data_IF_691130892091
#
_entry.id   IF_691130892091
#
_cell.length_a   1.000
_cell.length_b   1.000
_cell.length_c   1.000
_cell.angle_alpha   90.00
_cell.angle_beta   90.00
_cell.angle_gamma   90.00
#
_symmetry.space_group_name_H-M   'P 1'
#
loop_
_entity.id
_entity.type
_entity.pdbx_description
1 polymer ?
#
# COMPACT_ATOMS: atom_id res chain seq x y z
N UNK A 1 -16.71 -15.49 -25.34
CA UNK A 1 -15.27 -15.47 -25.28
C UNK A 1 -15.15 -13.67 -25.27
N UNK A 2 -15.90 -13.50 -26.54
CA UNK A 2 -16.17 -11.47 -26.42
C UNK A 2 -16.02 -11.28 -25.51
N UNK A 3 -17.45 -11.25 -24.24
CA UNK A 3 -18.01 -10.60 -23.06
C UNK A 3 -16.79 -10.51 -22.08
N UNK A 4 -16.06 -11.58 -21.98
CA UNK A 4 -14.98 -11.83 -20.91
C UNK A 4 -14.25 -10.82 -21.36
N UNK A 5 -13.30 -11.06 -22.77
CA UNK A 5 -12.46 -10.27 -23.41
C UNK A 5 -13.12 -8.69 -22.68
N UNK A 6 -14.48 -8.15 -23.33
CA UNK A 6 -14.84 -6.56 -23.35
C UNK A 6 -14.61 -6.50 -21.82
N UNK A 7 -14.84 -7.65 -20.87
CA UNK A 7 -14.87 -7.04 -19.69
C UNK A 7 -13.64 -6.58 -18.86
N UNK A 8 -12.62 -7.54 -19.29
CA UNK A 8 -11.65 -7.41 -18.66
C UNK A 8 -10.55 -6.16 -19.78
N UNK A 9 -11.21 -5.92 -20.66
CA UNK A 9 -10.37 -4.46 -21.86
C UNK A 9 -11.39 -3.39 -21.04
N UNK A 10 -12.48 -3.33 -21.03
CA UNK A 10 -13.53 -2.51 -20.26
C UNK A 10 -12.74 -1.87 -18.81
N UNK A 11 -12.61 -2.94 -17.98
CA UNK A 11 -11.94 -3.26 -16.81
C UNK A 11 -10.83 -2.36 -16.55
N UNK A 12 -9.93 -2.83 -17.48
CA UNK A 12 -8.42 -2.31 -18.00
C UNK A 12 -8.59 -0.27 -18.08
N UNK A 13 -9.66 0.08 -18.83
CA UNK A 13 -9.55 0.87 -19.44
C UNK A 13 -10.45 2.06 -18.37
N UNK A 14 -11.20 1.16 -17.66
CA UNK A 14 -11.78 2.07 -16.01
C UNK A 14 -10.38 2.43 -15.09
N UNK A 15 -9.49 1.49 -15.54
CA UNK A 15 -8.37 1.76 -14.35
C UNK A 15 -7.68 3.10 -15.28
N UNK A 16 -7.19 2.88 -16.30
CA UNK A 16 -6.58 4.10 -17.12
C UNK A 16 -7.42 5.49 -16.90
N UNK A 17 -8.51 5.69 -15.81
CA UNK A 17 -9.00 6.69 -16.04
C UNK A 17 -9.50 7.33 -14.47
N UNK A 18 -9.12 6.08 -13.69
CA UNK A 18 -8.61 6.49 -12.06
C UNK A 18 -7.62 7.41 -11.89
N UNK A 19 -7.25 8.51 -12.05
CA UNK A 19 -6.13 9.44 -11.56
C UNK A 19 -5.54 8.45 -10.39
N UNK A 20 -4.23 8.22 -10.22
CA UNK A 20 -3.41 7.14 -9.39
C UNK A 20 -3.15 8.06 -8.56
N UNK A 21 -3.49 8.51 -7.34
CA UNK A 21 -3.52 9.17 -6.14
C UNK A 21 -2.46 8.05 -5.10
N UNK A 22 -1.56 7.80 -5.29
CA UNK A 22 -0.83 6.57 -4.11
C UNK A 22 0.72 7.23 -4.02
N UNK A 23 0.61 7.75 -2.53
CA UNK A 23 2.07 7.49 -2.16
C UNK A 23 3.17 6.71 -2.64
N UNK A 24 4.38 7.10 -2.02
CA UNK A 24 5.75 5.99 -2.51
C UNK A 24 5.79 5.77 -1.20
N UNK A 25 5.64 4.00 -0.68
CA UNK A 25 5.92 3.77 1.08
C UNK A 25 7.19 3.08 1.00
N UNK A 26 7.79 4.42 2.23
CA UNK A 26 9.61 4.42 3.09
C UNK A 26 9.54 3.80 3.95
N UNK A 27 9.81 2.65 4.12
CA UNK A 27 10.00 2.01 5.50
C UNK A 27 11.68 2.71 5.74
N UNK A 28 11.71 3.78 7.30
CA UNK A 28 13.12 3.89 7.70
C UNK A 28 13.63 3.32 9.12
N UNK A 29 15.07 3.31 9.11
CA UNK A 29 15.28 3.08 9.98
C UNK A 29 15.78 3.71 11.13
N UNK A 30 16.97 3.79 12.20
CA UNK A 30 17.32 4.68 12.84
C UNK A 30 17.64 6.69 12.66
N UNK A 31 16.54 7.21 12.62
CA UNK A 31 16.84 8.56 12.70
C UNK A 31 16.02 9.69 13.85
N UNK A 32 16.94 9.22 14.75
CA UNK A 32 16.42 10.19 16.43
C UNK A 32 17.98 11.15 16.36
N UNK A 33 18.17 11.73 15.55
CA UNK A 33 19.07 13.20 15.37
C UNK A 33 19.16 13.50 14.70
N UNK A 34 19.38 14.84 14.72
CA UNK A 34 19.69 15.40 13.48
C UNK A 34 20.91 15.30 12.28
N UNK A 35 22.39 14.60 13.08
CA UNK A 35 22.73 13.86 12.31
C UNK A 35 22.92 12.75 11.69
N UNK A 36 21.76 11.66 11.92
CA UNK A 36 20.86 10.59 11.66
C UNK A 36 19.41 11.18 10.42
N UNK A 37 19.51 12.61 10.63
CA UNK A 37 18.02 12.37 10.16
C UNK A 37 17.97 12.08 8.43
N UNK A 38 16.31 11.70 8.01
CA UNK A 38 16.48 11.21 7.03
C UNK A 38 16.52 12.02 6.09
N UNK A 39 17.40 12.18 4.68
CA UNK A 39 16.90 13.14 3.52
C UNK A 39 15.77 12.62 3.21
N UNK A 40 14.93 13.32 2.40
CA UNK A 40 14.14 13.74 1.70
C UNK A 40 14.30 14.00 0.36
N UNK A 41 14.64 12.83 -0.48
CA UNK A 41 15.82 13.15 -2.02
C UNK A 41 14.65 13.88 -3.04
N UNK A 42 13.59 13.67 -3.18
CA UNK A 42 12.73 14.67 -4.00
C UNK A 42 11.46 15.34 -3.56
N UNK A 43 11.87 16.68 -3.77
CA UNK A 43 10.83 17.85 -2.90
C UNK A 43 9.68 17.79 -3.32
N UNK A 44 9.22 17.20 -4.95
CA UNK A 44 8.07 16.98 -5.32
C UNK A 44 7.16 15.83 -5.59
N UNK A 45 7.82 14.87 -5.16
CA UNK A 45 7.35 13.61 -5.21
C UNK A 45 6.71 13.56 -3.86
N UNK A 46 5.76 12.81 -3.91
CA UNK A 46 5.11 12.82 -2.52
C UNK A 46 5.09 11.03 -2.08
N UNK A 47 5.84 11.34 -0.95
CA UNK A 47 5.77 10.26 -0.29
C UNK A 47 5.75 10.08 1.23
N UNK A 48 5.41 8.52 1.41
CA UNK A 48 4.79 8.41 2.62
C UNK A 48 5.70 7.28 3.65
N UNK A 49 6.09 8.08 4.59
CA UNK A 49 7.31 7.51 5.41
C UNK A 49 6.87 7.05 6.85
N UNK A 50 7.24 5.76 7.09
CA UNK A 50 6.66 5.12 8.27
C UNK A 50 7.73 5.48 9.14
N UNK A 51 7.28 5.87 10.50
CA UNK A 51 7.97 5.41 11.45
C UNK A 51 6.98 5.13 12.92
N UNK A 52 7.77 5.35 13.95
CA UNK A 52 7.50 4.46 15.27
C UNK A 52 8.23 5.36 16.02
N UNK A 53 7.22 6.36 16.91
CA UNK A 53 8.01 7.17 18.53
C UNK A 53 8.13 5.90 19.30
N UNK A 54 9.08 5.53 20.08
CA UNK A 54 8.91 4.58 21.24
C UNK A 54 9.14 5.11 22.75
N UNK A 55 9.29 6.33 22.49
CA UNK A 55 9.41 7.17 24.09
C UNK A 55 9.06 7.90 24.24
N UNK A 56 8.42 8.72 25.42
CA UNK A 56 7.96 9.91 25.43
C UNK A 56 9.29 11.10 25.46
N UNK A 57 8.85 12.21 24.97
CA UNK A 57 9.90 13.25 24.49
C UNK A 57 10.90 12.86 23.25
N UNK A 58 10.73 11.69 22.48
CA UNK A 58 11.44 11.39 21.47
C UNK A 58 10.77 12.19 20.08
N UNK A 59 11.96 12.15 19.27
CA UNK A 59 11.55 13.03 17.86
C UNK A 59 12.55 11.90 16.92
N UNK A 60 12.00 11.83 15.17
CA UNK A 60 12.46 11.56 14.23
C UNK A 60 13.04 12.60 13.20
N UNK A 61 13.92 12.58 13.23
CA UNK A 61 13.93 13.71 12.01
C UNK A 61 14.43 13.28 10.70
N UNK A 62 14.00 14.49 10.11
CA UNK A 62 13.59 14.35 8.13
C UNK A 62 14.67 15.72 7.54
N UNK A 63 15.16 15.82 6.61
CA UNK A 63 15.59 16.84 5.71
C UNK A 63 14.82 16.93 4.10
N UNK A 64 14.75 17.95 3.76
CA UNK A 64 14.56 18.09 2.65
C UNK A 64 15.52 19.58 2.35
N UNK A 65 15.92 19.50 1.36
CA UNK A 65 16.52 20.97 0.36
C UNK A 65 15.01 21.62 -0.38
N UNK A 66 15.34 22.62 -0.34
CA UNK A 66 13.59 23.51 -0.93
C UNK A 66 14.69 24.78 -1.37
N UNK A 67 14.17 25.25 -2.09
CA UNK A 67 13.89 26.58 -2.71
C UNK A 67 13.01 27.59 -2.55
N UNK A 68 12.99 28.62 -2.09
CA UNK A 68 12.22 29.95 -2.34
C UNK A 68 10.66 29.51 -3.14
N UNK A 69 9.83 29.91 -2.51
CA UNK A 69 8.51 29.61 -2.81
C UNK A 69 8.25 28.19 -3.30
N UNK A 70 9.18 27.22 -3.29
CA UNK A 70 8.47 25.72 -3.16
C UNK A 70 7.56 25.32 -1.70
N UNK A 71 6.93 24.46 -1.93
CA UNK A 71 6.03 24.37 -0.96
C UNK A 71 6.30 23.30 0.22
N UNK A 72 6.22 23.85 1.09
CA UNK A 72 6.74 23.14 2.36
C UNK A 72 5.56 22.32 2.70
N UNK A 73 4.67 21.31 2.46
CA UNK A 73 3.99 20.24 2.78
C UNK A 73 4.04 18.92 3.38
N UNK A 74 3.52 19.06 4.76
CA UNK A 74 3.77 18.18 5.55
C UNK A 74 2.66 17.91 6.26
N UNK A 75 2.21 16.57 5.99
CA UNK A 75 1.46 16.28 7.47
C UNK A 75 1.84 14.65 7.91
N UNK A 76 1.57 14.24 9.34
CA UNK A 76 1.40 13.71 10.55
C UNK A 76 0.14 12.74 10.29
N UNK A 77 0.07 11.53 10.22
CA UNK A 77 -0.92 10.36 10.71
C UNK A 77 -0.60 9.43 11.47
N UNK A 78 -1.88 8.81 12.30
CA UNK A 78 -1.41 7.89 13.07
C UNK A 78 -2.25 6.62 12.69
N UNK A 79 -2.21 5.23 12.70
CA UNK A 79 -3.01 4.44 12.19
C UNK A 79 -4.13 4.18 13.68
N UNK A 80 -3.51 3.74 14.44
CA UNK A 80 -4.56 3.23 15.52
C UNK A 80 -4.02 3.51 16.99
N UNK A 81 -4.58 4.03 17.63
CA UNK A 81 -4.48 4.58 19.39
C UNK A 81 -5.37 5.70 19.89
N UNK A 82 -5.97 5.90 20.88
CA UNK A 82 -7.23 6.55 21.00
C UNK A 82 -5.98 7.86 21.39
N UNK A 83 -5.58 8.38 21.78
CA UNK A 83 -4.72 9.54 22.20
C UNK A 83 -3.67 9.86 21.57
N UNK A 84 -2.88 8.67 21.15
CA UNK A 84 -1.69 9.50 20.48
C UNK A 84 -1.63 10.13 19.10
N UNK A 85 -0.76 11.19 19.35
CA UNK A 85 -1.21 12.07 18.72
C UNK A 85 -0.01 13.41 18.43
N UNK A 86 1.03 12.59 17.46
CA UNK A 86 2.35 13.54 17.47
C UNK A 86 2.71 14.98 16.82
N UNK A 87 3.35 15.62 17.19
CA UNK A 87 3.67 17.21 16.96
C UNK A 87 4.05 17.04 15.76
N UNK A 88 4.21 18.26 15.10
CA UNK A 88 5.42 18.49 13.59
C UNK A 88 6.00 19.39 13.92
N UNK A 89 7.06 19.36 14.03
CA UNK A 89 8.23 20.77 14.13
C UNK A 89 8.60 20.67 12.67
N UNK A 90 8.85 22.07 12.27
CA UNK A 90 9.54 22.71 11.23
C UNK A 90 10.70 23.62 10.93
N UNK A 91 12.20 23.08 11.18
CA UNK A 91 12.70 24.75 11.13
C UNK A 91 13.31 24.97 9.46
N UNK A 92 14.13 25.84 9.58
CA UNK A 92 14.28 26.37 8.24
C UNK A 92 15.10 27.80 8.08
N UNK A 93 15.85 28.12 6.96
CA UNK A 93 16.04 29.69 6.90
C UNK A 93 14.97 30.23 6.83
N UNK A 94 14.94 31.80 7.32
CA UNK A 94 13.87 32.86 7.15
C UNK A 94 12.77 32.32 7.58
N UNK A 95 12.54 30.87 8.71
CA UNK A 95 10.98 30.82 9.13
C UNK A 95 11.06 31.69 10.35
N UNK A 96 9.97 32.62 10.42
CA UNK A 96 9.17 32.84 11.74
C UNK A 96 9.38 32.27 12.68
N UNK A 97 9.79 31.92 13.96
CA UNK A 97 9.44 31.46 14.84
C UNK A 97 7.66 31.19 15.30
N UNK A 98 6.63 30.34 15.31
CA UNK A 98 5.82 30.21 15.76
C UNK A 98 5.63 28.75 16.50
N UNK A 99 4.61 28.88 18.30
CA UNK A 99 4.91 28.13 19.04
C UNK A 99 5.99 28.06 19.74
N UNK A 100 6.27 27.00 21.05
CA UNK A 100 7.25 26.79 21.49
C UNK A 100 7.59 25.08 21.33
N UNK A 101 9.62 25.30 21.03
CA UNK A 101 10.03 24.29 20.34
C UNK A 101 10.04 23.43 21.64
N UNK A 102 9.95 22.20 21.84
CA UNK A 102 10.19 21.45 22.90
C UNK A 102 11.35 20.76 23.01
N UNK A 103 11.90 21.34 24.37
CA UNK A 103 13.61 20.91 24.76
C UNK A 103 14.23 20.10 23.95
N UNK A 104 13.72 18.66 23.99
CA UNK A 104 14.12 17.42 23.48
C UNK A 104 14.53 17.43 22.33
N UNK A 105 13.46 18.48 21.47
CA UNK A 105 13.91 18.40 19.84
C UNK A 105 14.58 19.38 19.89
N UNK A 106 16.12 18.83 18.70
CA UNK A 106 16.83 19.43 18.62
C UNK A 106 16.88 20.54 17.09
N UNK A 107 17.40 21.38 16.88
CA UNK A 107 17.59 22.06 15.59
C UNK A 107 18.76 22.88 15.68
N UNK A 108 19.09 22.99 14.20
CA UNK A 108 20.15 23.85 13.58
C UNK A 108 19.98 25.40 14.15
N UNK A 109 20.94 25.56 14.79
CA UNK A 109 21.22 27.10 16.07
C UNK A 109 20.81 28.11 14.28
N UNK A 110 20.23 29.31 15.54
CA UNK A 110 19.56 30.04 14.59
C UNK A 110 18.21 30.60 13.64
N UNK A 111 17.92 28.88 13.49
CA UNK A 111 16.63 28.75 12.65
C UNK A 111 15.69 29.17 13.37
N UNK A 112 14.59 29.93 13.03
CA UNK A 112 13.35 29.70 13.37
C UNK A 112 12.25 28.88 13.35
N UNK A 113 11.39 28.35 13.97
CA UNK A 113 10.46 27.14 13.84
C UNK A 113 9.29 27.41 14.00
N UNK A 114 7.80 26.75 13.08
CA UNK A 114 6.83 26.30 13.03
C UNK A 114 6.47 25.39 14.03
N UNK A 115 5.66 24.98 15.58
CA UNK A 115 5.73 24.29 15.87
C UNK A 115 3.85 23.48 15.74
N UNK A 116 3.39 22.57 14.97
CA UNK A 116 2.05 22.30 14.79
C UNK A 116 2.05 21.48 15.85
N UNK A 117 1.27 21.50 17.20
CA UNK A 117 0.50 20.57 17.89
C UNK A 117 -0.22 19.45 17.41
N UNK A 118 0.35 18.08 17.37
CA UNK A 118 -0.78 17.04 17.00
C UNK A 118 -2.27 16.99 18.18
N UNK A 119 -2.93 17.30 17.30
CA UNK A 119 -4.44 16.69 17.50
C UNK A 119 -5.34 15.64 16.80
N UNK A 120 -5.20 14.79 17.68
CA UNK A 120 -6.44 13.67 17.12
C UNK A 120 -7.92 14.33 16.72
N UNK A 121 -8.32 13.71 15.25
CA UNK A 121 -9.62 13.98 14.80
C UNK A 121 -10.48 12.74 14.92
N UNK A 122 -11.48 13.19 15.64
CA UNK A 122 -12.59 11.78 15.32
C UNK A 122 -12.76 11.36 14.49
N UNK A 123 -12.41 11.05 12.99
CA UNK A 123 -12.13 10.58 12.17
C UNK A 123 -11.35 10.50 11.68
N UNK A 124 -10.88 9.78 10.71
CA UNK A 124 -10.02 8.86 9.98
C UNK A 124 -10.31 9.44 8.41
N UNK A 125 -8.75 10.19 8.11
CA UNK A 125 -8.73 10.18 6.22
C UNK A 125 -8.68 8.24 5.74
N UNK A 126 -9.58 8.36 4.71
CA UNK A 126 -9.54 6.63 4.04
C UNK A 126 -8.77 7.30 2.81
N UNK A 127 -7.42 6.48 2.51
CA UNK A 127 -6.55 6.16 1.38
C UNK A 127 -6.98 4.62 0.97
N UNK A 128 -7.45 5.14 -0.70
CA UNK A 128 -8.34 4.27 -1.29
C UNK A 128 -7.55 2.86 -1.94
N UNK A 129 -6.23 2.88 -2.44
CA UNK A 129 -5.23 2.06 -3.13
C UNK A 129 -4.86 0.96 -2.35
N UNK A 130 -4.34 1.21 -0.85
CA UNK A 130 -4.37 0.35 0.36
C UNK A 130 -5.45 -0.11 1.18
N UNK A 131 -6.21 0.19 0.86
CA UNK A 131 -7.32 0.45 1.91
C UNK A 131 -7.47 0.86 3.40
N UNK A 132 -6.50 2.09 3.90
CA UNK A 132 -5.95 2.33 4.93
C UNK A 132 -7.14 3.33 5.44
N UNK A 133 -7.31 3.55 6.88
CA UNK A 133 -7.60 4.65 7.55
C UNK A 133 -6.26 5.69 8.06
N UNK A 134 -6.09 6.72 8.59
CA UNK A 134 -5.21 7.38 8.80
C UNK A 134 -5.89 8.66 9.60
N UNK A 135 -5.50 8.73 10.57
CA UNK A 135 -5.83 9.96 11.86
C UNK A 135 -5.19 11.36 11.34
N UNK A 136 -4.83 12.46 10.43
CA UNK A 136 -4.42 13.26 10.81
C UNK A 136 -4.25 13.94 11.42
N UNK A 137 -2.76 14.08 12.03
CA UNK A 137 -2.84 15.08 13.51
C UNK A 137 -2.36 15.90 13.34
N UNK A 138 -1.35 16.32 12.36
CA UNK A 138 -0.81 17.65 12.62
C UNK A 138 -1.00 17.70 10.56
N UNK A 139 -0.72 19.12 10.29
CA UNK A 139 -0.60 19.24 9.03
C UNK A 139 -0.33 20.77 9.07
N UNK A 140 0.29 20.85 7.67
CA UNK A 140 1.50 22.67 7.35
C UNK A 140 1.22 22.51 6.33
N UNK A 141 1.23 24.05 5.48
CA UNK A 141 1.24 23.42 4.12
C UNK A 141 1.25 25.50 3.71
N UNK A 142 3.00 26.39 3.48
CA UNK A 142 3.50 27.33 3.50
C UNK A 142 4.77 27.09 2.52
N UNK A 143 4.61 28.26 1.39
CA UNK A 143 6.14 28.39 0.77
C UNK A 143 6.82 28.15 1.60
N UNK A 144 8.38 27.80 1.09
CA UNK A 144 9.43 28.23 1.91
C UNK A 144 9.85 29.53 1.66
N UNK A 145 9.97 30.30 2.39
CA UNK A 145 10.54 31.67 2.32
C UNK A 145 12.50 32.00 2.02
N UNK A 146 12.70 31.11 1.75
CA UNK A 146 14.48 30.81 1.41
C UNK A 146 14.45 29.73 1.02
N UNK A 147 16.03 29.72 0.38
CA UNK A 147 16.62 28.46 -0.28
C UNK A 147 17.13 28.01 0.64
N UNK A 148 17.28 26.75 0.99
CA UNK A 148 18.18 26.26 1.79
C UNK A 148 17.65 24.42 2.71
N UNK A 149 18.46 23.99 3.52
CA UNK A 149 17.46 22.78 3.94
C UNK A 149 16.85 23.18 5.08
N UNK A 150 15.74 22.31 4.92
CA UNK A 150 14.88 22.32 6.28
C UNK A 150 14.75 21.07 6.90
N UNK A 151 14.64 21.14 8.23
CA UNK A 151 14.73 20.64 9.15
C UNK A 151 13.20 20.15 9.63
N UNK A 152 12.46 18.71 9.53
CA UNK A 152 11.27 18.27 9.73
C UNK A 152 11.62 17.27 11.14
N UNK A 153 11.03 17.36 12.01
CA UNK A 153 11.08 16.52 13.27
C UNK A 153 9.54 16.23 13.37
N UNK A 154 9.35 15.16 13.73
CA UNK A 154 8.08 14.47 14.20
C UNK A 154 8.32 14.08 15.40
N UNK A 155 7.56 14.42 16.20
CA UNK A 155 7.52 14.59 17.79
C UNK A 155 6.72 14.01 18.73
N UNK A 156 6.98 13.51 19.74
CA UNK A 156 5.51 13.06 20.80
C UNK A 156 6.15 13.53 22.24
N UNK A 157 5.42 14.16 22.76
CA UNK A 157 5.34 14.66 24.23
C UNK A 157 4.89 13.32 25.06
N UNK A 158 4.17 12.63 24.95
CA UNK A 158 4.10 11.63 25.66
C UNK A 158 3.52 10.37 25.35
N UNK A 159 2.52 10.20 24.64
CA UNK A 159 1.97 8.61 23.99
C UNK A 159 2.92 8.20 22.72
N UNK A 160 2.90 6.90 22.76
CA UNK A 160 4.17 7.02 21.32
C UNK A 160 3.72 5.71 20.56
N UNK A 161 4.08 5.11 19.58
CA UNK A 161 3.32 4.37 18.61
C UNK A 161 3.93 4.98 17.30
N UNK A 162 3.03 4.07 16.34
CA UNK A 162 3.54 4.49 14.82
C UNK A 162 2.65 5.47 14.30
N UNK A 163 3.42 6.34 13.14
CA UNK A 163 2.64 7.49 12.55
C UNK A 163 3.75 7.63 10.83
N UNK A 164 2.72 8.06 10.06
CA UNK A 164 2.79 8.12 9.20
C UNK A 164 3.37 9.99 8.82
N UNK A 165 4.43 10.04 7.83
CA UNK A 165 5.00 11.29 7.72
C UNK A 165 4.49 11.66 6.05
N UNK A 166 3.86 12.12 5.25
CA UNK A 166 3.75 12.33 4.37
C UNK A 166 4.25 13.69 3.78
N UNK A 167 4.74 13.84 2.61
CA UNK A 167 5.54 15.21 2.16
C UNK A 167 4.85 14.84 0.47
N UNK A 168 5.37 16.12 -0.28
CA UNK A 168 5.18 16.56 -1.18
C UNK A 168 3.67 16.46 -1.76
N UNK A 169 4.05 16.59 -3.30
CA UNK A 169 2.52 16.61 -4.32
C UNK A 169 2.23 15.77 -5.38
N UNK A 170 3.75 15.43 -5.74
CA UNK A 170 3.41 14.90 -7.10
C UNK A 170 3.36 13.01 -6.73
N UNK A 171 2.71 12.72 -7.41
CA UNK A 171 2.35 10.72 -7.22
C UNK A 171 3.05 10.53 -8.63
N UNK A 172 4.64 9.68 -8.20
CA UNK A 172 5.10 9.12 -9.27
C UNK A 172 6.01 7.69 -8.18
N UNK A 173 5.73 6.93 -9.11
CA UNK A 173 6.55 5.51 -9.07
C UNK A 173 7.65 4.87 -10.13
N UNK A 174 8.27 4.42 -9.60
CA UNK A 174 9.40 3.84 -10.77
C UNK A 174 8.40 2.72 -10.88
N UNK A 175 8.85 1.65 -11.90
CA UNK A 175 8.62 0.08 -12.41
C UNK A 175 8.89 -0.80 -11.06
N UNK A 176 9.72 -0.60 -10.48
CA UNK A 176 10.44 -1.16 -9.13
C UNK A 176 9.46 -1.05 -7.52
N UNK A 177 9.56 -0.23 -7.63
CA UNK A 177 8.52 0.85 -6.76
C UNK A 177 6.88 -0.01 -6.84
N UNK A 178 6.73 0.23 -8.29
CA UNK A 178 5.40 -0.15 -8.30
C UNK A 178 5.11 -1.70 -7.98
N UNK A 179 5.98 -2.49 -8.57
CA UNK A 179 5.93 -3.91 -8.59
C UNK A 179 5.74 -4.45 -6.84
N UNK A 180 6.88 -3.75 -6.09
CA UNK A 180 6.85 -3.82 -4.55
C UNK A 180 5.65 -3.49 -3.30
N UNK A 181 4.93 -2.51 -4.15
CA UNK A 181 3.54 -1.98 -3.13
C UNK A 181 2.83 -3.58 -2.64
N UNK A 182 2.62 -4.15 -3.32
CA UNK A 182 1.44 -5.28 -2.68
C UNK A 182 2.65 -5.89 -1.45
N UNK A 183 3.88 -6.14 -1.76
CA UNK A 183 4.41 -6.61 -0.33
C UNK A 183 4.72 -5.60 0.87
N UNK A 184 4.99 -3.85 0.43
CA UNK A 184 4.91 -3.16 1.28
C UNK A 184 3.63 -3.24 1.56
N UNK A 185 2.67 -3.18 1.09
CA UNK A 185 1.33 -3.04 1.78
C UNK A 185 0.93 -4.21 3.24
N UNK A 186 1.47 -5.33 3.33
CA UNK A 186 1.67 -6.34 4.22
C UNK A 186 2.97 -5.70 4.88
N UNK A 187 3.83 -5.18 5.09
CA UNK A 187 4.62 -4.97 5.97
C UNK A 187 3.99 -3.36 6.61
N UNK A 188 3.25 -2.36 5.85
CA UNK A 188 2.49 -1.73 6.40
C UNK A 188 1.48 -2.17 7.00
N UNK A 189 1.13 -2.99 7.05
CA UNK A 189 -0.33 -3.61 8.06
C UNK A 189 0.21 -4.30 9.17
N UNK A 190 1.37 -4.81 9.21
CA UNK A 190 2.00 -5.29 10.71
C UNK A 190 2.38 -4.25 11.47
N UNK A 191 2.99 -3.18 10.32
CA UNK A 191 3.52 -1.97 11.63
C UNK A 191 1.82 -1.36 12.01
N UNK A 192 1.01 -1.51 11.38
CA UNK A 192 -0.16 -0.91 11.86
C UNK A 192 -0.60 -2.17 13.35
N UNK A 193 0.48 -3.24 13.73
CA UNK A 193 -0.59 -4.12 14.23
C UNK A 193 -1.55 -4.83 14.26
N UNK A 194 -1.62 -4.60 12.75
CA UNK A 194 -2.46 -6.08 12.57
C UNK A 194 -1.67 -7.94 12.65
N UNK A 195 -2.34 -8.52 12.51
CA UNK A 195 -1.68 -9.71 12.94
C UNK A 195 -1.93 -10.53 11.34
N UNK A 196 -0.68 -11.54 11.24
CA UNK A 196 -0.38 -11.76 10.42
C UNK A 196 -2.19 -12.96 9.43
N UNK A 197 -2.51 -13.41 10.97
CA UNK A 197 -3.63 -14.41 10.69
C UNK A 197 -4.99 -12.79 9.91
N UNK A 198 -5.18 -11.78 10.38
CA UNK A 198 -5.98 -10.87 9.68
C UNK A 198 -5.48 -10.67 8.15
N UNK A 199 -4.48 -10.33 8.18
CA UNK A 199 -3.46 -10.32 6.33
C UNK A 199 -3.96 -11.20 5.49
N UNK A 200 -3.49 -12.42 6.03
CA UNK A 200 -3.17 -13.75 5.10
C UNK A 200 -4.25 -14.61 5.33
N UNK A 201 -5.22 -14.53 6.45
CA UNK A 201 -6.40 -15.22 6.65
C UNK A 201 -7.36 -15.74 5.30
N UNK A 202 -7.76 -14.42 4.81
CA UNK A 202 -8.54 -14.27 3.32
C UNK A 202 -8.06 -15.56 2.36
N UNK A 203 -6.46 -15.22 2.25
CA UNK A 203 -6.09 -16.48 1.23
C UNK A 203 -6.31 -17.36 1.42
N UNK A 204 -5.62 -17.97 3.05
CA UNK A 204 -5.81 -19.55 3.57
C UNK A 204 -7.15 -20.03 3.18
N UNK A 205 -8.84 -19.10 4.07
CA UNK A 205 -9.60 -19.65 3.81
C UNK A 205 -10.27 -20.02 2.33
N UNK A 206 -9.74 -18.95 1.33
CA UNK A 206 -9.74 -19.32 -0.15
C UNK A 206 -9.56 -20.72 -0.24
N UNK A 207 -8.07 -20.56 -0.27
CA UNK A 207 -7.11 -21.84 -0.82
C UNK A 207 -7.76 -23.08 -0.36
N UNK A 208 -8.37 -22.94 1.22
CA UNK A 208 -9.05 -24.55 1.95
C UNK A 208 -10.05 -24.53 1.29
N UNK A 209 -10.77 -23.80 1.12
CA UNK A 209 -12.27 -23.70 1.20
C UNK A 209 -12.15 -24.41 -0.74
N UNK A 210 -11.46 -23.79 -1.60
CA UNK A 210 -11.60 -23.66 -2.86
C UNK A 210 -10.97 -25.41 -3.29
N UNK A 211 -9.86 -26.01 -2.30
CA UNK A 211 -8.95 -26.91 -2.83
C UNK A 211 -9.86 -27.89 -2.58
N UNK A 212 -10.55 -27.86 -1.30
CA UNK A 212 -11.66 -28.70 -0.11
C UNK A 212 -13.05 -28.99 -1.77
N UNK A 213 -13.76 -27.77 -2.15
CA UNK A 213 -14.64 -28.04 -3.24
C UNK A 213 -14.25 -28.68 -4.20
N UNK A 214 -13.16 -28.61 -4.73
CA UNK A 214 -12.32 -29.04 -6.19
C UNK A 214 -11.72 -30.46 -5.98
N UNK A 215 -11.74 -31.37 -4.63
CA UNK A 215 -11.58 -32.40 -4.26
C UNK A 215 -12.47 -33.02 -4.33
N UNK A 216 -13.84 -32.02 -3.81
CA UNK A 216 -15.03 -33.36 -3.09
C UNK A 216 -15.60 -33.24 -4.97
N UNK A 217 -15.60 -32.60 -6.12
CA UNK A 217 -16.49 -32.47 -7.37
C UNK A 217 -15.48 -33.40 -8.12
N UNK A 218 -14.40 -33.26 -8.03
CA UNK A 218 -13.29 -33.79 -8.97
C UNK A 218 -13.71 -35.59 -8.70
N UNK A 219 -14.31 -36.19 -10.00
CA UNK A 219 -13.95 -37.57 -10.45
C UNK A 219 -13.00 -38.10 -10.68
N UNK A 220 -12.19 -38.56 -9.93
CA UNK A 220 -10.67 -39.21 -10.25
C UNK A 220 -9.82 -39.11 -11.96
N UNK A 221 -10.27 -37.96 -12.26
CA UNK A 221 -9.08 -37.65 -13.83
C UNK A 221 -8.04 -37.08 -13.19
N UNK A 222 -6.65 -36.70 -13.18
CA UNK A 222 -5.21 -36.84 -12.78
C UNK A 222 -5.38 -35.04 -13.21
N UNK A 223 -5.40 -33.97 -12.76
CA UNK A 223 -4.93 -32.61 -13.07
C UNK A 223 -3.67 -32.82 -13.27
N UNK A 224 -2.70 -31.99 -14.29
CA UNK A 224 -1.71 -32.03 -15.04
C UNK A 224 -1.07 -30.56 -13.97
N UNK A 225 -0.09 -30.97 -13.80
CA UNK A 225 0.38 -29.83 -13.08
C UNK A 225 0.49 -28.18 -13.66
N UNK A 226 0.50 -28.08 -14.78
CA UNK A 226 0.36 -26.97 -14.95
C UNK A 226 -0.85 -26.12 -14.43
N UNK A 227 -1.88 -27.36 -15.04
CA UNK A 227 -3.65 -26.72 -14.53
C UNK A 227 -3.79 -26.56 -12.98
N UNK A 228 -2.43 -27.43 -12.10
CA UNK A 228 -3.18 -27.56 -10.89
C UNK A 228 -2.51 -26.11 -10.34
N UNK A 229 -0.80 -25.95 -10.69
CA UNK A 229 -0.50 -24.67 -10.80
C UNK A 229 -1.59 -23.11 -10.71
N UNK A 230 -2.43 -23.46 -12.13
CA UNK A 230 -3.08 -22.11 -12.24
C UNK A 230 -4.21 -22.19 -11.44
N UNK A 231 -4.49 -23.23 -11.09
CA UNK A 231 -6.08 -23.45 -10.00
C UNK A 231 -5.41 -22.88 -8.92
N UNK A 232 -4.22 -23.13 -8.05
CA UNK A 232 -3.74 -22.52 -7.14
C UNK A 232 -3.55 -21.03 -7.25
N UNK A 233 -2.90 -20.34 -8.16
CA UNK A 233 -2.82 -18.84 -8.25
C UNK A 233 -4.12 -18.23 -8.72
N UNK A 234 -4.95 -18.64 -9.28
CA UNK A 234 -6.28 -18.68 -9.35
C UNK A 234 -6.87 -18.32 -8.00
N UNK A 235 -7.19 -19.55 -6.98
CA UNK A 235 -7.52 -19.17 -5.46
C UNK A 235 -7.02 -18.22 -4.79
N UNK A 236 -5.09 -17.64 -5.40
CA UNK A 236 -4.74 -16.62 -4.43
C UNK A 236 -5.55 -15.36 -5.21
N UNK A 237 -5.44 -15.04 -6.19
CA UNK A 237 -6.50 -13.94 -6.90
C UNK A 237 -7.66 -13.83 -6.08
N UNK A 238 -8.43 -15.20 -5.98
CA UNK A 238 -9.38 -14.68 -5.11
C UNK A 238 -9.54 -14.26 -3.67
N UNK A 239 -8.57 -15.16 -3.34
CA UNK A 239 -8.35 -14.69 -1.72
C UNK A 239 -7.62 -13.15 -1.37
N UNK A 240 -6.81 -12.40 -2.37
CA UNK A 240 -6.51 -10.92 -2.80
C UNK A 240 -8.02 -10.38 -2.55
N UNK A 241 -8.94 -10.68 -3.39
CA UNK A 241 -9.74 -9.76 -3.36
C UNK A 241 -11.01 -9.74 -2.61
N UNK A 242 -11.19 -10.90 -1.83
CA UNK A 242 -11.61 -11.34 -0.25
C UNK A 242 -10.72 -10.69 0.78
N UNK A 243 -9.75 -10.43 0.85
CA UNK A 243 -8.78 -9.18 1.32
C UNK A 243 -8.82 -7.98 1.39
N UNK A 244 -8.57 -7.67 -0.03
CA UNK A 244 -9.43 -5.84 -0.10
C UNK A 244 -10.85 -5.93 0.67
N UNK A 245 -11.70 -6.65 -0.01
CA UNK A 245 -13.15 -6.34 0.42
C UNK A 245 -12.94 -6.11 2.16
N UNK A 246 -12.53 -6.80 2.94
CA UNK A 246 -11.96 -7.38 4.26
C UNK A 246 -11.16 -5.83 5.02
N UNK A 247 -10.61 -5.41 3.88
CA UNK A 247 -10.10 -4.19 4.96
C UNK A 247 -10.52 -3.27 4.85
N UNK A 248 -10.72 -3.11 3.07
CA UNK A 248 -12.19 -2.16 2.89
C UNK A 248 -12.93 -1.54 3.99
N UNK A 249 -13.52 -3.29 4.85
CA UNK A 249 -14.72 -2.91 5.71
C UNK A 249 -13.98 -2.86 7.06
N UNK A 250 -12.64 -2.86 7.55
CA UNK A 250 -12.15 -2.39 8.57
C UNK A 250 -11.64 -1.09 8.65
N UNK A 251 -11.13 -0.32 7.42
CA UNK A 251 -11.00 1.42 7.03
C UNK A 251 -12.17 2.20 7.36
N UNK A 252 -13.16 1.42 6.68
CA UNK A 252 -14.55 2.17 6.89
C UNK A 252 -15.43 2.38 8.14
N UNK A 253 -14.86 1.38 8.91
CA UNK A 253 -15.05 1.60 10.42
C UNK A 253 -14.30 2.82 11.35
N UNK A 254 -13.56 3.61 10.26
CA UNK A 254 -12.82 4.80 10.93
C UNK A 254 -13.11 5.85 10.26
N UNK A 255 -13.15 5.44 9.08
CA UNK A 255 -13.45 6.61 8.25
C UNK A 255 -14.50 7.04 7.49
N UNK A 256 -15.44 8.20 7.02
CA UNK A 256 -16.31 8.22 6.20
C UNK A 256 -16.15 7.61 5.22
N UNK A 257 -17.58 6.97 4.61
CA UNK A 257 -18.09 6.58 3.50
C UNK A 257 -17.86 7.76 2.29
N UNK A 258 -17.13 7.59 1.04
CA UNK A 258 -17.03 8.26 0.66
C UNK A 258 -16.65 7.97 -1.65
N UNK A 259 -16.86 8.62 -2.13
CA UNK A 259 -16.76 7.96 -3.56
C UNK A 259 -15.70 7.02 -3.88
N UNK A 260 -14.50 7.25 -3.08
CA UNK A 260 -13.21 6.87 -3.02
C UNK A 260 -13.30 5.23 -3.08
N UNK A 261 -14.11 4.93 -2.43
CA UNK A 261 -14.43 3.38 -1.86
C UNK A 261 -14.55 2.75 -3.09
N UNK A 262 -15.10 3.30 -4.22
CA UNK A 262 -15.10 2.42 -5.47
C UNK A 262 -13.79 1.93 -5.81
N UNK A 263 -12.50 2.66 -6.09
CA UNK A 263 -11.48 2.30 -6.06
C UNK A 263 -10.84 0.77 -5.66
N UNK A 264 -11.39 0.42 -4.27
CA UNK A 264 -11.23 -1.09 -3.59
C UNK A 264 -12.07 -1.57 -3.99
N UNK A 265 -12.72 -1.52 -4.16
CA UNK A 265 -14.00 -2.32 -4.92
C UNK A 265 -13.61 -2.97 -6.36
N UNK A 266 -13.27 -1.91 -7.20
CA UNK A 266 -12.87 -2.06 -8.31
C UNK A 266 -11.74 -3.29 -8.11
N UNK A 267 -10.28 -2.54 -7.61
CA UNK A 267 -9.34 -3.81 -7.30
C UNK A 267 -9.90 -5.05 -6.89
N UNK A 268 -10.87 -4.76 -5.83
CA UNK A 268 -11.30 -6.88 -5.38
C UNK A 268 -12.12 -6.78 -6.92
N UNK A 269 -12.57 -6.27 -7.64
CA UNK A 269 -13.79 -6.99 -8.70
C UNK A 269 -12.94 -7.50 -9.99
N UNK A 270 -11.46 -6.68 -10.27
CA UNK A 270 -10.32 -7.36 -10.76
C UNK A 270 -9.80 -8.74 -10.33
N UNK A 271 -9.65 -8.68 -9.20
CA UNK A 271 -8.87 -9.73 -8.46
C UNK A 271 -9.65 -11.39 -8.36
N UNK A 272 -10.59 -10.94 -8.21
CA UNK A 272 -11.79 -12.03 -8.36
C UNK A 272 -12.39 -12.21 -9.64
N UNK A 273 -12.03 -11.26 -10.81
CA UNK A 273 -12.21 -11.50 -11.92
C UNK A 273 -11.57 -12.49 -12.75
N UNK A 274 -9.91 -12.26 -12.30
CA UNK A 274 -8.69 -12.58 -12.98
C UNK A 274 -8.96 -14.16 -12.10
N UNK A 275 -9.02 -14.46 -10.81
CA UNK A 275 -9.31 -15.34 -10.09
C UNK A 275 -10.46 -16.45 -10.65
N UNK A 276 -11.49 -15.87 -10.67
CA UNK A 276 -12.43 -16.97 -11.43
C UNK A 276 -11.70 -17.59 -12.96
N UNK A 277 -11.37 -16.40 -13.58
CA UNK A 277 -10.90 -16.73 -15.55
C UNK A 277 -9.97 -18.26 -14.99
N UNK A 278 -9.04 -17.92 -14.08
CA UNK A 278 -7.51 -18.46 -14.10
C UNK A 278 -8.16 -20.40 -13.33
N UNK A 279 -8.88 -20.12 -12.34
CA UNK A 279 -9.85 -21.24 -11.96
C UNK A 279 -10.84 -22.14 -12.94
N UNK A 280 -11.65 -21.53 -13.84
CA UNK A 280 -12.49 -22.20 -15.19
C UNK A 280 -11.24 -22.65 -15.68
N UNK A 281 -10.39 -22.02 -16.23
CA UNK A 281 -9.10 -22.01 -17.38
C UNK A 281 -8.32 -23.38 -16.87
N UNK A 282 -7.79 -23.69 -15.70
CA UNK A 282 -7.26 -24.89 -15.21
C UNK A 282 -8.12 -26.17 -15.10
N UNK A 283 -9.74 -26.06 -14.35
CA UNK A 283 -10.44 -26.91 -14.14
C UNK A 283 -10.25 -27.63 -15.45
N UNK A 284 -11.06 -26.65 -16.38
CA UNK A 284 -11.47 -27.14 -18.04
C UNK A 284 -10.18 -27.84 -18.92
N UNK A 285 -8.55 -27.81 -18.52
CA UNK A 285 -7.48 -27.63 -18.97
C UNK A 285 -7.38 -29.37 -18.92
N UNK A 286 -7.69 -29.69 -17.91
CA UNK A 286 -7.99 -31.80 -17.70
C UNK A 286 -6.43 -32.19 -18.53
N UNK A 287 -6.03 -32.88 -19.20
CA UNK A 287 -5.16 -33.70 -19.54
C UNK A 287 -4.27 -32.68 -20.50
N UNK A 288 -4.76 -31.79 -20.42
CA UNK A 288 -3.82 -30.70 -21.57
C UNK A 288 -3.64 -29.47 -21.85
N UNK A 289 -2.71 -28.61 -21.87
CA UNK A 289 -2.32 -27.09 -21.95
C UNK A 289 -2.37 -26.81 -23.50
N UNK A 290 -3.78 -26.80 -24.18
CA UNK A 290 -3.69 -26.47 -25.29
C UNK A 290 -3.16 -24.67 -25.45
N UNK A 291 -2.54 -24.03 -26.34
CA UNK A 291 -2.49 -22.57 -26.62
C UNK A 291 -3.34 -21.36 -25.68
N UNK A 292 -4.45 -22.06 -25.96
CA UNK A 292 -5.29 -20.92 -25.01
C UNK A 292 -5.51 -21.05 -23.73
N UNK A 293 -5.20 -22.24 -22.81
CA UNK A 293 -4.97 -22.14 -21.55
C UNK A 293 -3.48 -21.20 -21.04
N UNK A 294 -2.57 -21.25 -22.13
CA UNK A 294 -1.10 -20.83 -22.02
C UNK A 294 -1.21 -18.76 -22.16
N UNK A 295 -2.31 -18.93 -23.28
CA UNK A 295 -2.23 -17.18 -23.62
C UNK A 295 -3.35 -16.67 -22.64
N UNK A 296 -4.12 -17.31 -21.84
CA UNK A 296 -4.69 -16.61 -20.88
C UNK A 296 -4.42 -17.01 -19.60
N UNK A 297 -3.65 -17.67 -19.26
CA UNK A 297 -2.37 -17.92 -17.93
C UNK A 297 -1.58 -16.83 -18.02
N UNK A 298 -1.06 -16.06 -19.17
CA UNK A 298 -0.14 -14.93 -19.22
C UNK A 298 -1.10 -13.96 -19.09
N UNK A 299 -1.99 -13.74 -19.94
CA UNK A 299 -2.94 -12.35 -19.30
C UNK A 299 -3.48 -12.28 -18.28
N UNK A 300 -3.40 -13.64 -17.27
CA UNK A 300 -4.09 -13.42 -16.06
C UNK A 300 -2.92 -13.10 -14.72
N UNK A 301 -1.67 -13.30 -15.18
CA UNK A 301 -0.37 -13.49 -14.63
C UNK A 301 -0.29 -11.78 -15.14
N UNK A 302 -0.21 -11.43 -16.11
CA UNK A 302 0.34 -9.71 -16.32
C UNK A 302 -1.19 -9.02 -16.03
N UNK A 303 -2.24 -9.37 -16.13
CA UNK A 303 -3.17 -8.02 -15.64
C UNK A 303 -2.87 -7.93 -13.57
N UNK A 304 -2.92 -9.78 -13.27
CA UNK A 304 -2.50 -9.44 -11.76
C UNK A 304 -1.47 -9.03 -11.08
N UNK A 305 -0.48 -8.89 -11.94
CA UNK A 305 0.88 -8.27 -11.94
C UNK A 305 0.83 -6.69 -11.31
N UNK A 306 -0.17 -6.25 -13.02
CA UNK A 306 -0.09 -4.62 -12.94
C UNK A 306 -1.13 -4.17 -11.52
N UNK A 307 -2.06 -5.22 -11.62
CA UNK A 307 -3.46 -4.43 -10.62
C UNK A 307 -3.07 -5.24 -9.36
N UNK A 308 -1.97 -5.57 -9.32
CA UNK A 308 -1.27 -5.94 -7.14
C UNK A 308 -2.51 -7.41 -6.76
N UNK A 309 -3.02 -7.55 -7.93
CA UNK A 309 -4.35 -9.09 -7.86
C UNK A 309 -3.40 -10.10 -7.38
N UNK A 310 -3.79 -11.07 -6.12
CA UNK A 310 -2.63 -12.28 -5.50
C UNK A 310 -1.31 -11.69 -5.07
N UNK A 311 -1.08 -10.73 -4.58
CA UNK A 311 0.42 -10.24 -4.56
C UNK A 311 1.36 -10.28 -6.11
N UNK A 312 2.40 -11.06 -5.06
CA UNK A 312 3.40 -11.08 -6.45
C UNK A 312 3.06 -13.03 -6.65
N UNK A 313 2.77 -13.49 -5.75
CA UNK A 313 2.86 -15.27 -5.59
C UNK A 313 1.43 -15.54 -7.22
N UNK A 314 0.38 -15.21 -6.38
CA UNK A 314 -0.19 -15.18 -7.92
C UNK A 314 -0.05 -15.14 -9.19
N UNK A 315 0.36 -13.55 -9.38
CA UNK A 315 1.33 -13.50 -11.00
C UNK A 315 2.26 -14.37 -11.54
N UNK A 316 2.84 -14.74 -10.56
CA UNK A 316 4.35 -15.82 -10.81
C UNK A 316 3.58 -16.72 -10.83
N UNK A 317 2.95 -17.57 -10.43
CA UNK A 317 2.24 -19.25 -10.40
C UNK A 317 1.24 -18.82 -12.03
N UNK A 318 0.26 -17.74 -11.86
CA UNK A 318 -0.19 -17.61 -13.62
C UNK A 318 1.16 -17.88 -14.91
N UNK A 319 1.96 -16.87 -15.04
CA UNK A 319 3.04 -17.11 -15.41
C UNK A 319 3.46 -18.03 -15.64
N UNK A 320 4.13 -18.92 -14.52
CA UNK A 320 4.46 -20.01 -14.35
C UNK A 320 3.91 -20.87 -15.26
N UNK A 321 2.28 -21.57 -14.73
CA UNK A 321 1.18 -22.29 -15.28
C UNK A 321 1.25 -22.37 -16.81
N UNK A 322 1.68 -21.18 -17.71
CA UNK A 322 1.65 -20.99 -19.12
C UNK A 322 2.71 -21.25 -19.52
N UNK A 323 4.00 -21.77 -18.85
CA UNK A 323 5.26 -21.82 -19.09
C UNK A 323 5.47 -23.35 -19.24
N UNK A 324 4.59 -24.59 -18.42
CA UNK A 324 5.00 -25.68 -17.79
C UNK A 324 4.70 -26.86 -19.40
N UNK A 325 5.33 -27.61 -19.23
CA UNK A 325 5.32 -28.28 -20.30
C UNK A 325 4.47 -29.20 -20.67
N UNK A 326 3.91 -29.59 -21.58
CA UNK A 326 2.50 -30.59 -21.86
C UNK A 326 2.51 -31.88 -20.91
N UNK A 327 4.08 -32.54 -20.52
CA UNK A 327 4.17 -33.94 -20.06
C UNK A 327 5.10 -33.92 -19.05
N UNK A 328 4.83 -33.84 -17.86
CA UNK A 328 6.10 -34.36 -16.88
C UNK A 328 6.47 -35.60 -16.76
N UNK A 329 7.76 -35.95 -17.13
CA UNK A 329 8.20 -37.16 -17.48
C UNK A 329 8.43 -37.67 -16.29
N UNK A 330 7.38 -38.87 -16.24
CA UNK A 330 7.56 -39.55 -15.27
C UNK A 330 6.26 -40.61 -15.48
#
# INVERSE_FOLDING_TARGET
MRHALQAVLVLLILMLVLPAAAHVPVLQGDHTTLTTATQIQDRTISYAIYGTLHEAGEADYYTVDLQKGDLLRFSVSTPVGETFAPWLVIAGPDIVQQGTVPESVKLPAGEGAVVVRGVRPTTADFEPFTPIAGFRTANYSAPAPADGIYVIAVYTPGETGPYTLASGTLESFSPIEWVRIPVDVIGIRLWQGQSFLLIGGPYLVVLAVGLLLFFMRQRRERMIPAAGVGLIAGLIFLGSGVETILQTGIALRLAPVGPSIVVPLVLAGIALGVGSIAIRTSVKAGDSTPGRFRLLMLMVGTVGLVTWAGVIIGPVLALGAALLPKRTWL
#
